data_IF_049951907379
#
_entry.id   IF_049951907379
#
_cell.length_a   1.000
_cell.length_b   1.000
_cell.length_c   1.000
_cell.angle_alpha   90.00
_cell.angle_beta   90.00
_cell.angle_gamma   90.00
#
_symmetry.space_group_name_H-M   'P 1'
#
loop_
_entity.id
_entity.type
_entity.pdbx_description
1 polymer ?
#
# COMPACT_ATOMS: atom_id res chain seq x y z
N UNK A 1 3.47 -2.71 24.18
CA UNK A 1 3.31 -2.92 22.82
C UNK A 1 4.19 -2.46 21.22
N UNK A 2 4.51 -3.74 20.66
CA UNK A 2 5.24 -3.66 19.94
C UNK A 2 4.88 -2.40 18.75
N UNK A 3 5.80 -1.36 18.48
CA UNK A 3 6.16 -0.46 17.38
C UNK A 3 6.75 -0.81 16.31
N UNK A 4 6.17 -1.22 15.31
CA UNK A 4 6.76 -1.75 13.76
C UNK A 4 6.98 -0.14 13.22
N UNK A 5 8.04 -0.25 13.09
CA UNK A 5 8.73 1.24 11.71
C UNK A 5 9.18 1.01 11.06
N UNK A 6 9.30 1.68 9.72
CA UNK A 6 9.68 1.11 8.59
C UNK A 6 10.69 2.52 8.00
N UNK A 7 12.03 2.15 7.34
CA UNK A 7 12.69 3.33 6.95
C UNK A 7 12.11 3.75 5.90
N UNK A 8 11.98 5.31 5.74
CA UNK A 8 11.57 5.61 4.65
C UNK A 8 12.66 5.78 3.08
N UNK A 9 12.24 4.93 1.91
CA UNK A 9 12.77 4.98 1.47
C UNK A 9 13.47 6.18 0.67
N UNK A 10 12.92 6.92 0.86
CA UNK A 10 12.84 8.98 0.19
C UNK A 10 14.05 9.79 1.51
N UNK A 11 13.37 9.90 2.38
CA UNK A 11 14.08 10.65 3.66
C UNK A 11 14.80 9.76 4.44
N UNK A 12 14.82 8.63 4.33
CA UNK A 12 16.09 7.60 5.62
C UNK A 12 15.27 7.56 6.57
N UNK A 13 14.55 8.32 7.26
CA UNK A 13 13.80 8.43 8.13
C UNK A 13 12.64 6.97 8.73
N UNK A 14 13.09 7.12 10.01
CA UNK A 14 11.48 6.17 10.55
C UNK A 14 10.38 6.61 10.39
N UNK A 15 9.39 6.07 9.80
CA UNK A 15 8.11 6.10 9.86
C UNK A 15 6.95 4.81 10.20
N UNK A 16 6.15 5.33 10.87
CA UNK A 16 5.53 4.41 11.24
C UNK A 16 4.42 3.03 9.82
N UNK A 17 4.47 2.16 10.11
CA UNK A 17 3.57 0.93 8.69
C UNK A 17 2.59 1.76 8.40
N UNK A 18 1.52 2.27 9.38
CA UNK A 18 0.43 2.94 8.72
C UNK A 18 1.22 4.57 7.61
N UNK A 19 1.52 4.91 8.09
CA UNK A 19 2.34 6.20 7.30
C UNK A 19 2.92 5.75 5.83
N UNK A 20 3.44 4.44 5.69
CA UNK A 20 4.14 3.76 4.96
C UNK A 20 3.10 3.81 4.01
N UNK A 21 2.30 2.27 4.27
CA UNK A 21 0.87 2.08 3.50
C UNK A 21 0.34 3.12 3.10
N UNK A 22 -0.14 4.25 3.76
CA UNK A 22 -0.71 5.56 2.99
C UNK A 22 -0.03 5.98 2.14
N UNK A 23 1.25 6.13 2.23
CA UNK A 23 1.79 6.80 1.06
C UNK A 23 1.69 5.56 0.01
N UNK A 24 1.99 4.20 0.09
CA UNK A 24 1.72 3.60 -0.98
C UNK A 24 0.65 2.98 -1.94
N UNK A 25 -0.73 3.33 -1.14
CA UNK A 25 -1.89 3.54 -1.78
C UNK A 25 -1.76 4.65 -2.68
N UNK A 26 -1.59 6.04 -2.49
CA UNK A 26 -1.50 7.15 -2.50
C UNK A 26 -1.23 7.30 -3.83
N UNK A 27 0.37 6.46 -3.53
CA UNK A 27 0.87 6.37 -5.11
C UNK A 27 0.70 5.75 -5.91
N UNK A 28 -0.08 4.31 -5.67
CA UNK A 28 -0.34 3.58 -6.16
C UNK A 28 -1.89 4.14 -7.09
N UNK A 29 -2.78 5.07 -6.69
CA UNK A 29 -3.78 5.73 -6.71
C UNK A 29 -3.54 6.72 -7.69
N UNK A 30 -1.91 7.69 -7.59
CA UNK A 30 -1.45 7.98 -8.99
C UNK A 30 -1.27 7.65 -10.35
N UNK A 31 -1.39 6.37 -10.07
CA UNK A 31 -1.68 5.58 -11.41
C UNK A 31 -2.92 5.55 -12.20
N UNK A 32 -4.03 6.04 -11.78
CA UNK A 32 -5.54 6.35 -12.25
C UNK A 32 -4.94 7.23 -13.54
N UNK A 33 -4.81 8.19 -12.59
CA UNK A 33 -4.43 9.66 -13.05
C UNK A 33 -3.68 9.83 -14.44
N UNK A 34 -2.39 8.70 -14.15
CA UNK A 34 -1.01 9.18 -15.43
C UNK A 34 -1.98 8.18 -16.60
N UNK A 35 -2.76 6.99 -16.22
CA UNK A 35 -3.34 6.01 -17.21
C UNK A 35 -4.56 6.87 -18.12
N UNK A 36 -5.21 7.65 -17.52
CA UNK A 36 -6.21 8.06 -18.46
C UNK A 36 -5.34 9.59 -18.74
N UNK A 37 -4.93 10.22 -18.48
CA UNK A 37 -3.62 11.23 -18.89
C UNK A 37 -2.80 10.64 -20.00
N UNK A 38 -2.45 9.40 -20.50
CA UNK A 38 -1.32 8.38 -21.01
C UNK A 38 -2.62 8.63 -21.92
N UNK A 39 -3.89 7.36 -21.99
CA UNK A 39 -4.47 7.13 -23.07
C UNK A 39 -6.02 8.24 -23.94
N UNK A 40 -5.88 9.31 -22.69
CA UNK A 40 -7.15 10.63 -23.05
C UNK A 40 -8.13 9.91 -23.28
N UNK A 41 -8.26 9.16 -21.99
CA UNK A 41 -9.90 8.65 -21.89
C UNK A 41 -9.90 8.04 -20.86
N UNK A 42 -11.01 8.33 -20.30
CA UNK A 42 -11.85 8.17 -19.00
C UNK A 42 -11.66 6.56 -18.90
N UNK A 43 -11.22 6.28 -17.74
CA UNK A 43 -11.07 4.72 -17.16
C UNK A 43 -12.49 3.69 -17.22
N UNK A 44 -13.21 4.35 -17.14
CA UNK A 44 -14.99 3.85 -16.78
C UNK A 44 -16.00 3.81 -18.61
N UNK A 45 -14.79 4.64 -19.04
CA UNK A 45 -15.45 4.09 -20.74
C UNK A 45 -15.30 3.09 -21.48
N UNK A 46 -14.34 2.46 -21.14
CA UNK A 46 -14.18 0.86 -21.12
C UNK A 46 -14.18 -0.72 -20.26
N UNK A 47 -14.68 -1.45 -20.45
CA UNK A 47 -14.82 -2.58 -19.76
C UNK A 47 -13.57 -2.97 -19.32
N UNK A 48 -12.15 -2.97 -19.95
CA UNK A 48 -11.14 -3.55 -19.41
C UNK A 48 -9.78 -2.50 -18.91
N UNK A 49 -10.46 -1.38 -18.83
CA UNK A 49 -9.78 -0.10 -18.35
C UNK A 49 -10.67 -0.31 -17.02
N UNK A 50 -11.72 -0.03 -17.22
CA UNK A 50 -12.40 -0.27 -15.88
C UNK A 50 -12.41 -1.59 -14.67
N UNK A 51 -12.17 -2.37 -15.36
CA UNK A 51 -11.54 -3.72 -14.54
C UNK A 51 -9.91 -3.69 -13.89
N UNK A 52 -9.02 -2.75 -15.05
CA UNK A 52 -7.57 -2.25 -14.44
C UNK A 52 -7.86 -1.38 -13.24
N UNK A 53 -9.08 -0.27 -13.40
CA UNK A 53 -9.17 0.50 -12.09
C UNK A 53 -9.92 -0.09 -10.86
N UNK A 54 -10.30 -1.15 -11.06
CA UNK A 54 -11.11 -1.83 -9.64
C UNK A 54 -9.67 -2.42 -8.85
N UNK A 55 -9.04 -3.10 -9.73
CA UNK A 55 -7.43 -3.92 -9.20
C UNK A 55 -6.95 -3.04 -8.43
N UNK A 56 -6.56 -1.68 -9.41
CA UNK A 56 -5.63 -0.76 -8.45
C UNK A 56 -6.00 -0.45 -7.30
N UNK A 57 -7.62 0.21 -7.11
CA UNK A 57 -8.18 0.38 -6.04
C UNK A 57 -8.36 -0.35 -5.05
N UNK A 58 -8.77 -2.11 -5.67
CA UNK A 58 -8.48 -2.85 -4.47
C UNK A 58 -7.36 -3.17 -3.78
N UNK A 59 -6.33 -3.16 -4.31
CA UNK A 59 -4.97 -3.12 -4.11
C UNK A 59 -4.24 -2.06 -3.34
N UNK A 60 -5.04 -0.79 -3.92
CA UNK A 60 -4.74 0.73 -2.46
C UNK A 60 -5.45 0.26 -1.60
N UNK A 61 -6.87 -0.44 -1.57
CA UNK A 61 -7.63 -0.67 -0.28
C UNK A 61 -6.70 -1.53 0.94
N UNK A 62 -5.98 -2.97 -0.09
CA UNK A 62 -5.71 -3.76 0.58
C UNK A 62 -4.36 -3.35 1.15
N UNK A 63 -3.65 -2.57 0.87
CA UNK A 63 -2.21 -2.00 1.14
C UNK A 63 -2.62 -1.01 2.60
N UNK A 64 -3.28 -0.64 2.38
CA UNK A 64 -3.89 0.68 4.09
C UNK A 64 -5.06 0.07 4.81
N UNK A 65 -5.09 -1.51 4.78
CA UNK A 65 -5.69 -2.28 5.81
C UNK A 65 -4.57 -3.48 6.12
N UNK A 66 -3.65 -3.48 5.63
CA UNK A 66 -2.09 -4.59 6.24
C UNK A 66 -1.68 -3.90 7.55
N UNK A 67 -2.06 -2.50 8.02
CA UNK A 67 -1.68 -2.55 9.39
C UNK A 67 -2.08 -3.15 10.38
N UNK A 68 -4.14 -3.43 9.88
CA UNK A 68 -5.13 -4.20 10.85
C UNK A 68 -4.75 -5.94 10.44
N UNK A 69 -3.97 -6.24 9.38
CA UNK A 69 -3.82 -8.06 9.36
C UNK A 69 -2.78 -8.29 9.80
N UNK A 70 -2.06 -7.11 10.63
CA UNK A 70 -0.86 -7.59 10.75
C UNK A 70 -0.78 -8.46 12.33
N UNK A 71 -0.55 -9.44 12.22
CA UNK A 71 -0.20 -10.36 13.38
C UNK A 71 1.50 -10.16 13.84
N UNK A 72 2.19 -9.53 14.68
CA UNK A 72 3.49 -9.71 15.41
C UNK A 72 3.54 -10.72 16.52
N UNK A 73 3.92 -11.99 16.29
CA UNK A 73 4.15 -12.91 17.11
C UNK A 73 6.03 -12.94 17.61
N UNK A 74 6.15 -11.89 18.63
CA UNK A 74 7.36 -11.91 19.47
C UNK A 74 7.83 -13.72 19.76
N UNK A 75 8.62 -14.33 19.36
CA UNK A 75 9.41 -15.44 19.67
C UNK A 75 10.27 -15.04 20.66
N UNK A 76 10.09 -15.29 22.19
CA UNK A 76 11.05 -15.80 22.57
C UNK A 76 11.42 -17.34 22.65
N UNK A 77 11.89 -17.80 21.41
CA UNK A 77 12.76 -18.58 21.42
C UNK A 77 14.50 -18.92 22.05
N UNK A 78 14.49 -18.15 22.87
CA UNK A 78 15.43 -18.48 23.63
C UNK A 78 15.34 -19.28 24.78
N UNK A 79 14.82 -20.47 24.81
CA UNK A 79 14.94 -21.52 25.97
C UNK A 79 16.12 -21.62 25.81
N UNK A 80 16.79 -20.48 26.33
CA UNK A 80 18.41 -20.85 26.91
C UNK A 80 18.95 -22.39 28.01
N UNK A 81 19.84 -22.88 27.67
CA UNK A 81 20.09 -23.83 28.35
C UNK A 81 19.41 -24.71 28.95
#
# INVERSE_FOLDING_TARGET
MIEVKIVNPHSKELESLYTHCSRLSKRNNSVLYLLESYLDKKLLDDPQLAEIRDILLTVSADITKLTNHLHIECGDENEGL
#
